data_IF_278917215019
#
_entry.id   IF_278917215019
#
_cell.length_a   1.000
_cell.length_b   1.000
_cell.length_c   1.000
_cell.angle_alpha   90.00
_cell.angle_beta   90.00
_cell.angle_gamma   90.00
#
_symmetry.space_group_name_H-M   'P 1'
#
loop_
_entity.id
_entity.type
_entity.pdbx_description
1 polymer ?
#
# COMPACT_ATOMS: atom_id res chain seq x y z
N UNK A 1 29.51 -4.95 20.49
CA UNK A 1 29.64 -5.05 22.18
C UNK A 1 28.17 -5.43 22.61
N UNK A 2 27.67 -6.46 23.14
CA UNK A 2 26.43 -6.63 23.98
C UNK A 2 26.74 -6.66 25.46
N UNK A 3 25.62 -4.95 25.57
CA UNK A 3 25.34 -4.90 26.62
C UNK A 3 24.91 -5.63 27.43
N UNK A 4 25.62 -6.04 28.39
CA UNK A 4 24.57 -6.69 29.68
C UNK A 4 24.47 -5.57 31.03
N UNK A 5 22.89 -5.97 31.23
CA UNK A 5 22.61 -4.42 32.50
C UNK A 5 22.89 -5.52 33.87
N UNK A 6 23.07 -4.42 34.55
CA UNK A 6 22.88 -5.34 35.99
C UNK A 6 22.07 -6.26 36.62
N UNK A 7 22.00 -7.29 36.73
CA UNK A 7 20.40 -8.29 36.97
C UNK A 7 20.96 -7.55 38.91
N UNK A 8 19.20 -8.11 39.34
CA UNK A 8 19.08 -8.10 40.64
C UNK A 8 19.95 -8.90 41.74
N UNK A 9 20.67 -10.29 41.39
CA UNK A 9 21.34 -10.82 41.99
C UNK A 9 22.72 -10.51 42.24
N UNK A 10 23.15 -9.62 40.87
CA UNK A 10 24.46 -8.77 40.81
C UNK A 10 24.78 -7.49 42.17
N UNK A 11 23.28 -6.88 42.26
CA UNK A 11 22.62 -6.01 42.75
C UNK A 11 22.81 -6.42 44.31
N UNK A 12 22.06 -7.33 44.75
CA UNK A 12 22.37 -7.74 45.98
C UNK A 12 23.70 -7.77 46.79
N UNK A 13 24.92 -9.05 45.62
CA UNK A 13 26.05 -9.01 45.70
C UNK A 13 26.74 -7.62 46.02
N UNK A 14 26.43 -6.76 45.32
CA UNK A 14 27.31 -5.43 45.38
C UNK A 14 26.98 -4.67 46.89
N UNK A 15 25.20 -4.82 47.29
CA UNK A 15 24.76 -4.19 48.43
C UNK A 15 26.07 -5.12 49.63
N UNK A 16 25.54 -6.27 49.98
CA UNK A 16 26.63 -7.12 50.77
C UNK A 16 28.06 -6.83 50.66
N UNK A 17 28.60 -7.11 49.46
CA UNK A 17 29.97 -6.62 49.51
C UNK A 17 30.08 -4.89 50.12
N UNK A 18 29.74 -4.42 49.91
CA UNK A 18 29.88 -2.42 50.12
C UNK A 18 29.79 -2.67 51.75
N UNK A 19 28.79 -3.16 52.76
CA UNK A 19 28.50 -2.84 53.79
C UNK A 19 29.28 -4.61 54.33
N UNK A 20 30.17 -4.86 54.00
CA UNK A 20 31.48 -5.73 54.39
C UNK A 20 32.95 -4.79 53.71
N UNK A 21 33.00 -3.41 53.79
CA UNK A 21 33.76 -2.51 53.59
C UNK A 21 34.60 -3.03 51.95
N UNK A 22 33.70 -3.83 51.55
CA UNK A 22 34.67 -4.04 50.25
C UNK A 22 34.64 -2.46 48.99
N UNK A 23 36.09 -2.70 48.53
CA UNK A 23 36.63 -1.47 47.47
C UNK A 23 35.43 -2.08 46.12
N UNK A 24 35.23 -0.84 45.33
CA UNK A 24 34.71 -1.19 44.33
C UNK A 24 35.09 -1.79 43.16
N UNK A 25 36.31 -1.75 43.52
CA UNK A 25 37.08 -2.30 42.26
C UNK A 25 37.60 -4.33 43.04
N UNK A 26 37.33 -4.33 44.04
CA UNK A 26 37.24 -5.64 44.53
C UNK A 26 36.40 -6.32 44.11
N UNK A 27 34.83 -5.40 44.31
CA UNK A 27 33.28 -5.75 43.57
C UNK A 27 33.23 -6.11 42.44
N UNK A 28 34.38 -4.95 41.32
CA UNK A 28 33.96 -5.27 40.44
C UNK A 28 34.79 -6.82 39.51
N UNK A 29 35.42 -6.84 40.23
CA UNK A 29 37.05 -8.46 39.68
C UNK A 29 35.89 -9.52 40.44
N UNK A 30 35.75 -9.48 41.61
CA UNK A 30 34.46 -10.37 42.35
C UNK A 30 33.43 -10.35 40.77
N UNK A 31 32.45 -9.68 40.38
CA UNK A 31 31.41 -9.78 39.92
C UNK A 31 31.89 -9.97 38.12
N UNK A 32 33.18 -9.94 37.95
CA UNK A 32 33.83 -10.25 36.43
C UNK A 32 32.79 -9.25 35.78
N UNK A 33 33.05 -7.76 36.12
CA UNK A 33 32.69 -6.64 35.50
C UNK A 33 33.54 -5.35 35.98
N UNK A 34 33.19 -4.17 34.98
CA UNK A 34 34.37 -2.76 35.26
C UNK A 34 34.11 -2.32 36.07
N UNK A 35 35.03 -2.00 36.88
CA UNK A 35 34.82 -1.04 38.22
C UNK A 35 34.22 0.51 37.51
N UNK A 36 34.15 0.84 36.44
CA UNK A 36 33.63 2.47 36.46
C UNK A 36 31.69 1.45 36.24
N UNK A 37 31.63 0.14 35.93
CA UNK A 37 29.81 0.00 35.94
C UNK A 37 29.48 -0.35 37.08
N UNK A 38 30.54 -0.74 37.84
CA UNK A 38 29.62 -0.78 39.44
C UNK A 38 29.86 0.33 40.08
N UNK A 39 31.04 1.39 39.99
CA UNK A 39 30.85 2.66 40.26
C UNK A 39 30.11 3.86 40.18
N UNK A 40 29.33 3.66 39.05
CA UNK A 40 28.03 4.46 38.01
C UNK A 40 26.83 3.33 38.80
N UNK A 41 27.02 2.29 38.88
CA UNK A 41 25.44 1.80 39.40
C UNK A 41 25.44 1.83 41.29
N UNK A 42 26.50 2.27 41.69
CA UNK A 42 26.23 2.49 43.15
C UNK A 42 25.77 3.96 43.16
N UNK A 43 26.71 5.05 42.03
CA UNK A 43 26.71 6.67 42.87
C UNK A 43 24.95 7.27 42.57
N UNK A 44 24.27 6.22 41.08
CA UNK A 44 23.00 6.40 40.54
C UNK A 44 21.97 5.88 41.63
N UNK A 45 22.59 4.82 42.14
CA UNK A 45 21.44 4.38 43.05
C UNK A 45 21.35 3.97 44.35
N UNK A 46 21.95 5.14 44.63
CA UNK A 46 22.37 5.03 46.50
C UNK A 46 21.00 6.32 47.04
N UNK A 47 21.10 6.19 48.18
CA UNK A 47 20.34 6.87 48.78
C UNK A 47 20.71 7.27 50.08
N UNK A 48 20.53 8.50 50.66
CA UNK A 48 21.29 9.33 51.59
C UNK A 48 22.79 8.35 52.20
N UNK A 49 23.52 8.08 51.57
CA UNK A 49 25.18 7.42 51.32
C UNK A 49 24.85 5.76 51.37
N UNK A 50 23.61 5.04 51.10
CA UNK A 50 23.57 3.67 51.50
C UNK A 50 22.95 3.10 50.07
N UNK A 51 23.56 2.20 49.53
CA UNK A 51 23.44 1.14 48.37
C UNK A 51 22.14 0.27 48.77
N UNK A 52 20.96 -0.05 48.62
CA UNK A 52 19.91 -0.83 48.88
C UNK A 52 19.46 -2.09 47.45
N UNK A 53 20.30 -2.67 47.44
CA UNK A 53 20.00 -3.30 46.30
C UNK A 53 18.45 -3.79 45.66
N UNK A 54 17.29 -3.64 46.28
CA UNK A 54 15.81 -3.49 46.22
C UNK A 54 15.54 -2.24 45.37
N UNK A 55 15.81 -0.96 46.32
CA UNK A 55 15.77 0.03 45.81
C UNK A 55 16.82 0.50 44.03
N UNK A 56 17.51 0.16 44.44
CA UNK A 56 18.08 0.07 43.08
C UNK A 56 17.47 -0.85 41.94
N UNK A 57 17.09 -1.84 42.01
CA UNK A 57 15.97 -2.36 40.79
C UNK A 57 14.77 -1.36 40.84
N UNK A 58 14.26 -0.98 41.30
CA UNK A 58 13.14 0.19 41.56
C UNK A 58 13.30 0.96 40.56
N UNK A 59 14.65 1.86 41.04
CA UNK A 59 15.13 2.83 40.14
C UNK A 59 15.37 2.67 38.70
N UNK A 60 16.00 1.48 38.67
CA UNK A 60 16.38 1.06 37.74
C UNK A 60 15.28 0.46 36.56
N UNK A 61 14.17 -0.36 37.31
CA UNK A 61 13.23 -0.53 36.59
C UNK A 61 12.32 0.53 35.93
N UNK A 62 12.11 1.74 36.86
CA UNK A 62 11.70 2.79 36.46
C UNK A 62 12.38 3.74 35.24
N UNK A 63 13.27 3.70 35.71
CA UNK A 63 13.95 4.56 34.57
C UNK A 63 14.17 3.58 33.05
N UNK A 64 14.01 2.32 33.10
CA UNK A 64 13.95 1.84 31.80
C UNK A 64 12.76 1.75 31.35
N UNK A 65 11.36 2.08 32.00
CA UNK A 65 10.06 2.11 31.47
C UNK A 65 9.73 3.60 30.56
N UNK A 66 11.14 4.53 31.50
CA UNK A 66 11.15 5.76 30.80
C UNK A 66 11.71 5.98 29.70
N UNK A 67 12.79 5.18 29.47
CA UNK A 67 13.67 4.91 28.31
C UNK A 67 13.20 4.47 27.36
N UNK A 68 12.97 5.47 26.19
CA UNK A 68 13.01 5.10 25.08
C UNK A 68 11.86 6.16 24.20
N UNK A 69 11.67 6.26 22.74
CA UNK A 69 10.44 6.60 22.48
C UNK A 69 9.31 6.77 22.81
N UNK A 70 8.32 7.66 23.26
CA UNK A 70 7.09 7.30 24.04
C UNK A 70 6.43 7.04 22.36
N UNK A 71 5.21 5.87 22.60
CA UNK A 71 5.14 4.95 21.71
C UNK A 71 3.92 6.47 20.95
N UNK A 72 3.85 6.36 19.61
CA UNK A 72 3.27 7.18 19.05
C UNK A 72 1.83 6.73 18.90
N UNK A 73 1.34 5.60 19.68
CA UNK A 73 0.31 4.90 19.67
C UNK A 73 -0.87 5.74 20.64
N UNK A 74 -0.61 6.93 21.39
CA UNK A 74 -1.42 7.52 21.95
C UNK A 74 -1.36 9.16 21.81
N UNK A 75 -0.96 8.95 19.95
CA UNK A 75 -2.08 10.12 19.23
C UNK A 75 -2.52 9.96 18.59
N UNK A 76 -4.22 10.59 19.56
CA UNK A 76 -5.44 10.18 19.45
C UNK A 76 -5.88 10.57 17.18
N UNK A 77 -5.31 11.60 16.85
CA UNK A 77 -5.31 12.31 15.73
C UNK A 77 -4.75 11.51 14.62
N UNK A 78 -3.55 10.82 15.00
CA UNK A 78 -2.46 9.99 14.14
C UNK A 78 -3.84 8.53 13.76
N UNK A 79 -3.85 8.03 14.84
CA UNK A 79 -4.83 6.77 15.08
C UNK A 79 -6.22 7.09 14.04
N UNK A 80 -6.77 8.02 14.25
CA UNK A 80 -8.02 8.11 13.42
C UNK A 80 -7.84 8.43 11.93
N UNK A 81 -6.77 9.02 11.84
CA UNK A 81 -6.84 9.13 10.48
C UNK A 81 -6.06 7.98 9.77
N UNK A 82 -5.26 6.88 10.67
CA UNK A 82 -4.56 5.75 10.04
C UNK A 82 -6.28 5.51 9.92
N UNK A 83 -7.20 4.67 11.08
CA UNK A 83 -8.10 4.02 10.91
C UNK A 83 -9.42 4.17 9.37
N UNK A 84 -9.42 5.61 9.22
CA UNK A 84 -10.13 6.33 8.48
C UNK A 84 -9.90 5.97 6.73
N UNK A 85 -8.35 5.99 6.77
CA UNK A 85 -7.12 5.64 5.85
C UNK A 85 -7.71 4.00 5.70
N UNK A 86 -7.54 3.07 6.51
CA UNK A 86 -7.82 2.19 6.08
C UNK A 86 -8.84 1.70 6.21
N UNK A 87 -10.36 2.21 6.54
CA UNK A 87 -11.71 2.09 5.85
C UNK A 87 -12.04 2.40 4.35
N UNK A 88 -10.84 3.66 4.42
CA UNK A 88 -10.94 3.76 2.61
C UNK A 88 -9.93 2.65 1.80
N UNK A 89 -9.96 1.29 2.24
CA UNK A 89 -9.12 0.53 1.43
C UNK A 89 -7.46 0.73 0.86
N UNK A 90 -6.38 1.99 2.12
CA UNK A 90 -5.98 2.36 2.03
C UNK A 90 -4.83 1.37 2.40
N UNK A 91 -3.53 0.90 1.96
CA UNK A 91 -2.43 0.28 2.38
C UNK A 91 -1.77 0.64 3.20
N UNK A 92 -1.23 0.24 4.51
CA UNK A 92 -0.38 0.57 5.59
C UNK A 92 1.05 1.64 4.33
N UNK A 93 1.49 1.09 3.93
CA UNK A 93 2.49 1.87 2.86
C UNK A 93 2.12 3.37 2.31
N UNK A 94 0.91 3.21 1.43
CA UNK A 94 0.14 4.33 0.93
C UNK A 94 0.12 5.21 1.91
N UNK A 95 -1.08 4.87 3.45
CA UNK A 95 -0.84 5.66 4.53
C UNK A 95 0.49 6.31 4.90
N UNK A 96 1.36 5.92 5.40
CA UNK A 96 2.20 6.58 5.49
C UNK A 96 3.22 7.18 4.91
N UNK A 97 2.84 6.79 3.21
CA UNK A 97 3.66 7.73 2.21
C UNK A 97 2.86 9.10 2.18
N UNK A 98 1.05 8.96 2.41
CA UNK A 98 0.58 10.37 2.47
C UNK A 98 0.85 11.06 3.53
N UNK A 99 0.80 10.64 4.57
CA UNK A 99 0.85 11.28 5.95
C UNK A 99 2.34 12.44 5.68
N UNK A 100 3.88 11.65 5.17
CA UNK A 100 4.59 12.39 4.79
C UNK A 100 4.32 13.30 3.96
N UNK A 101 3.35 13.96 3.07
CA UNK A 101 2.75 14.82 2.24
C UNK A 101 2.45 15.82 2.74
N UNK A 102 1.19 15.36 3.66
CA UNK A 102 -0.01 16.09 4.16
C UNK A 102 0.34 17.16 5.37
N UNK A 103 1.52 15.93 6.09
CA UNK A 103 2.35 16.52 7.62
C UNK A 103 3.60 16.74 7.61
N UNK A 104 4.06 17.47 6.74
CA UNK A 104 5.63 17.72 6.12
C UNK A 104 6.41 18.06 7.24
N UNK A 105 6.19 19.01 7.95
CA UNK A 105 6.78 19.78 9.42
C UNK A 105 6.13 18.52 10.29
N UNK A 106 5.23 18.21 10.37
CA UNK A 106 4.77 17.75 12.38
C UNK A 106 4.86 16.30 12.11
N UNK A 107 6.40 16.12 13.26
CA UNK A 107 6.69 14.80 13.02
C UNK A 107 6.05 14.10 14.18
N UNK A 108 4.64 14.25 14.69
CA UNK A 108 3.72 13.59 15.94
C UNK A 108 2.89 12.75 14.61
N UNK A 109 2.67 13.47 13.58
CA UNK A 109 2.17 12.66 12.18
C UNK A 109 3.03 11.86 11.14
N UNK A 110 4.40 11.52 11.48
CA UNK A 110 5.30 10.56 11.07
C UNK A 110 4.57 9.25 11.66
N UNK A 111 5.09 8.35 10.75
CA UNK A 111 4.53 6.66 11.05
C UNK A 111 5.57 6.39 9.60
N UNK A 112 5.94 5.36 10.12
CA UNK A 112 6.12 3.77 9.11
C UNK A 112 5.45 2.78 8.99
N UNK A 113 5.35 2.30 7.88
CA UNK A 113 4.48 1.27 7.51
C UNK A 113 4.68 0.21 8.65
N UNK A 114 5.80 -0.17 8.97
CA UNK A 114 5.88 -1.63 9.05
C UNK A 114 5.30 -1.08 10.84
N UNK A 115 5.00 -0.04 11.80
CA UNK A 115 4.65 -0.01 12.75
C UNK A 115 3.05 0.38 12.65
N UNK A 116 2.65 1.00 11.60
CA UNK A 116 0.98 0.17 11.16
C UNK A 116 0.81 -1.18 10.98
N UNK A 117 1.81 -1.85 10.62
CA UNK A 117 1.34 -3.35 10.27
C UNK A 117 1.01 -4.01 11.76
N UNK A 118 1.92 -3.57 12.79
CA UNK A 118 2.63 -3.57 14.11
C UNK A 118 1.33 -3.55 14.75
N UNK A 119 0.72 -2.09 14.35
CA UNK A 119 -0.44 -1.93 15.57
C UNK A 119 -1.66 -2.89 15.26
N UNK A 120 -2.04 -3.24 13.77
CA UNK A 120 -2.87 -3.84 13.39
C UNK A 120 -2.91 -5.26 13.79
N UNK A 121 -1.46 -5.67 13.91
CA UNK A 121 -1.89 -7.43 14.82
C UNK A 121 -1.65 -7.30 15.99
N UNK A 122 -1.79 -6.02 16.74
CA UNK A 122 -1.41 -5.95 17.97
C UNK A 122 -2.66 -5.55 18.79
N UNK A 123 -3.38 -5.52 17.99
CA UNK A 123 -4.85 -5.35 18.16
C UNK A 123 -5.20 -3.76 18.85
N UNK A 124 -4.30 -2.55 18.41
CA UNK A 124 -4.07 -1.22 18.68
C UNK A 124 -4.81 -0.39 18.01
N UNK A 125 -5.51 -0.84 16.55
CA UNK A 125 -6.01 0.17 15.44
C UNK A 125 -6.97 -1.34 15.35
N UNK A 126 -8.28 -0.64 14.08
CA UNK A 126 -8.79 -1.47 13.48
C UNK A 126 -9.63 -2.82 13.99
N UNK A 127 -8.95 -3.37 15.58
CA UNK A 127 -9.57 -4.41 16.64
C UNK A 127 -8.73 -5.71 15.46
N UNK A 128 -7.84 -5.50 15.25
CA UNK A 128 -7.00 -6.27 14.33
C UNK A 128 -7.10 -7.00 12.89
N UNK A 129 -8.66 -6.52 12.51
CA UNK A 129 -9.40 -6.63 11.13
C UNK A 129 -7.88 -6.95 10.12
N UNK A 130 -7.33 -7.99 9.61
CA UNK A 130 -6.66 -8.20 8.84
C UNK A 130 -7.83 -8.21 7.39
N UNK A 131 -8.61 -8.60 7.33
CA UNK A 131 -9.27 -8.09 6.13
C UNK A 131 -9.68 -6.41 5.49
N UNK A 132 -9.17 -5.53 6.04
CA UNK A 132 -8.97 -4.36 5.71
C UNK A 132 -7.52 -4.29 4.57
N UNK A 133 -6.75 -5.44 4.98
CA UNK A 133 -5.45 -5.22 4.14
C UNK A 133 -5.93 -5.86 2.28
N UNK A 134 -5.46 -5.69 1.68
CA UNK A 134 -5.73 -5.62 0.24
C UNK A 134 -5.41 -7.58 0.11
N UNK A 135 -4.64 -7.88 0.70
CA UNK A 135 -4.21 -9.36 0.97
C UNK A 135 -5.05 -10.28 1.20
N UNK A 136 -6.36 -9.66 2.20
CA UNK A 136 -6.83 -10.44 3.47
C UNK A 136 -6.14 -12.09 3.99
N UNK A 137 -4.55 -11.64 4.50
CA UNK A 137 -4.12 -12.59 4.53
C UNK A 137 -3.80 -13.61 3.29
N UNK A 138 -4.41 -13.89 1.88
CA UNK A 138 -4.09 -14.97 1.14
C UNK A 138 -2.98 -14.72 0.11
N UNK A 139 -2.45 -15.87 -0.51
CA UNK A 139 -1.24 -15.46 -1.56
C UNK A 139 -1.95 -16.11 -2.62
N UNK A 140 -1.58 -15.65 -3.76
CA UNK A 140 -2.20 -15.74 -5.18
C UNK A 140 -1.27 -16.29 -6.20
N UNK A 141 -1.56 -17.19 -6.83
CA UNK A 141 -0.85 -17.73 -7.78
C UNK A 141 -1.84 -18.59 -9.30
N UNK A 142 -1.50 -17.69 -10.23
CA UNK A 142 -2.54 -18.52 -11.30
C UNK A 142 -1.82 -18.53 -12.71
N UNK A 143 -2.36 -19.79 -13.58
CA UNK A 143 -1.39 -20.19 -14.72
C UNK A 143 -2.80 -19.70 -15.37
N UNK A 144 -2.25 -19.36 -16.85
CA UNK A 144 -3.99 -18.98 -17.89
C UNK A 144 -3.25 -18.89 -19.32
N UNK A 145 -4.44 -19.67 -19.39
CA UNK A 145 -3.99 -20.52 -21.09
C UNK A 145 -5.35 -19.97 -22.70
N UNK A 146 -4.89 -19.44 -23.31
CA UNK A 146 -5.57 -18.79 -24.29
C UNK A 146 -5.39 -18.72 -25.64
N UNK A 147 -5.40 -18.62 -26.52
CA UNK A 147 -5.49 -19.00 -27.77
C UNK A 147 -4.74 -17.79 -28.99
N UNK A 148 -4.42 -17.64 -29.79
CA UNK A 148 -3.87 -17.04 -30.94
C UNK A 148 -4.56 -16.10 -31.82
N UNK A 149 -4.99 -14.77 -31.62
CA UNK A 149 -5.64 -13.82 -32.73
C UNK A 149 -4.64 -13.00 -32.90
N UNK A 150 -4.67 -12.44 -34.35
CA UNK A 150 -3.50 -11.51 -34.97
C UNK A 150 -4.25 -10.44 -35.59
N UNK A 151 -4.55 -9.50 -34.82
CA UNK A 151 -5.09 -8.14 -35.63
C UNK A 151 -4.16 -6.86 -35.00
N UNK A 152 -4.79 -5.80 -36.72
CA UNK A 152 -4.00 -4.77 -35.77
C UNK A 152 -2.90 -3.94 -35.88
N UNK A 153 -3.09 -3.09 -35.11
CA UNK A 153 -0.99 -2.29 -34.62
C UNK A 153 -0.13 -3.16 -33.99
N UNK A 154 0.76 -4.11 -34.01
CA UNK A 154 1.42 -4.29 -33.06
C UNK A 154 2.00 -3.34 -31.92
N UNK A 155 2.08 -3.61 -30.52
CA UNK A 155 2.81 -3.17 -29.64
C UNK A 155 3.98 -2.24 -29.97
N UNK A 156 4.64 -3.14 -30.86
CA UNK A 156 6.39 -2.83 -30.96
C UNK A 156 6.33 -1.83 -32.07
N UNK A 157 5.41 -1.72 -32.62
CA UNK A 157 4.64 0.04 -33.83
C UNK A 157 4.92 1.10 -32.41
N UNK A 158 4.23 0.93 -31.22
CA UNK A 158 4.27 2.29 -30.52
C UNK A 158 5.27 2.85 -30.16
N UNK A 159 5.14 3.94 -30.43
CA UNK A 159 6.31 4.78 -30.01
C UNK A 159 6.99 4.74 -28.46
N UNK A 160 8.28 4.84 -28.53
CA UNK A 160 9.03 4.28 -27.47
C UNK A 160 9.05 5.12 -26.01
N UNK A 161 8.74 6.60 -26.36
CA UNK A 161 8.61 7.27 -25.47
C UNK A 161 7.19 7.02 -24.33
N UNK A 162 6.12 7.17 -25.26
CA UNK A 162 4.87 6.26 -24.05
C UNK A 162 5.29 5.33 -23.29
N UNK A 163 6.37 4.30 -23.02
CA UNK A 163 6.37 3.71 -22.26
C UNK A 163 7.04 4.01 -21.15
N UNK A 164 7.94 5.43 -21.10
CA UNK A 164 8.27 5.84 -20.41
C UNK A 164 7.32 6.64 -18.89
N UNK A 165 5.95 6.62 -19.86
CA UNK A 165 4.73 7.35 -18.96
C UNK A 165 5.03 8.64 -18.18
N UNK A 166 5.71 9.30 -19.66
CA UNK A 166 6.03 10.94 -19.41
C UNK A 166 5.04 11.71 -19.80
N UNK A 167 4.30 11.59 -20.85
CA UNK A 167 2.96 12.41 -21.48
C UNK A 167 1.49 11.66 -20.80
N UNK A 168 0.58 12.59 -21.02
CA UNK A 168 -0.90 11.74 -20.63
C UNK A 168 -1.79 11.63 -22.29
N UNK A 169 -2.50 10.93 -22.05
CA UNK A 169 -3.41 10.67 -23.08
C UNK A 169 -2.73 8.98 -23.73
N UNK A 170 -2.36 8.38 -23.29
CA UNK A 170 -1.85 6.84 -23.44
C UNK A 170 -2.52 6.30 -22.86
N UNK A 171 -3.66 5.29 -22.95
CA UNK A 171 -4.76 5.04 -22.35
C UNK A 171 -4.55 3.47 -22.36
N UNK A 172 -4.50 2.13 -21.65
CA UNK A 172 -4.90 1.06 -21.46
C UNK A 172 -6.15 0.28 -21.59
N UNK A 173 -6.90 -0.46 -21.96
CA UNK A 173 -8.00 -0.80 -22.13
C UNK A 173 -8.31 -2.71 -21.93
N UNK A 174 -9.29 -2.88 -21.47
CA UNK A 174 -9.51 -4.26 -21.04
C UNK A 174 -11.20 -4.73 -20.80
N UNK A 175 -11.24 -5.49 -20.14
CA UNK A 175 -12.40 -6.13 -20.07
C UNK A 175 -12.41 -7.09 -18.57
N UNK A 176 -13.11 -6.93 -17.80
CA UNK A 176 -13.85 -7.79 -16.87
C UNK A 176 -14.54 -8.34 -16.09
N UNK A 177 -14.61 -9.58 -16.78
CA UNK A 177 -15.62 -10.74 -17.09
C UNK A 177 -16.41 -11.38 -15.95
N UNK A 178 -17.56 -11.15 -15.51
CA UNK A 178 -18.50 -12.08 -14.41
C UNK A 178 -17.89 -13.28 -14.22
N UNK A 179 -18.30 -14.49 -13.54
CA UNK A 179 -18.31 -15.73 -13.48
C UNK A 179 -18.69 -16.50 -14.64
N UNK A 180 -17.90 -17.44 -14.94
CA UNK A 180 -18.34 -18.38 -16.48
C UNK A 180 -19.83 -19.27 -15.65
N UNK A 181 -20.58 -19.12 -16.51
CA UNK A 181 -22.24 -19.76 -16.72
C UNK A 181 -22.78 -18.91 -15.58
N UNK A 182 -22.35 -17.78 -15.57
CA UNK A 182 -23.63 -16.71 -14.47
C UNK A 182 -23.76 -16.01 -15.56
N UNK A 183 -23.73 -14.55 -16.13
CA UNK A 183 -23.84 -13.75 -17.20
C UNK A 183 -22.88 -13.32 -18.25
N UNK A 184 -23.40 -12.81 -18.87
CA UNK A 184 -22.33 -12.23 -20.27
C UNK A 184 -21.98 -10.80 -20.01
N UNK A 185 -22.41 -10.27 -18.48
CA UNK A 185 -22.09 -9.16 -18.23
C UNK A 185 -21.17 -8.92 -18.04
N UNK A 186 -20.15 -7.88 -18.18
CA UNK A 186 -18.66 -7.60 -17.72
C UNK A 186 -18.70 -6.16 -17.53
N UNK A 187 -17.15 -5.66 -17.33
CA UNK A 187 -16.35 -4.23 -17.11
C UNK A 187 -16.12 -3.71 -18.37
N UNK A 188 -15.91 -2.67 -18.61
CA UNK A 188 -15.43 -1.91 -19.78
C UNK A 188 -14.53 -1.65 -18.38
N UNK A 189 -12.90 -1.53 -19.63
CA UNK A 189 -12.26 -0.85 -17.82
C UNK A 189 -10.86 0.18 -18.89
N UNK A 190 -10.99 1.43 -18.70
CA UNK A 190 -10.42 2.19 -19.65
C UNK A 190 -8.82 3.23 -18.40
N UNK A 191 -7.54 2.41 -18.69
CA UNK A 191 -6.87 3.20 -17.16
C UNK A 191 -5.68 4.11 -18.17
N UNK A 192 -5.63 5.41 -17.68
CA UNK A 192 -4.91 6.42 -18.37
C UNK A 192 -3.21 5.82 -17.48
N UNK A 193 -2.42 5.50 -18.40
CA UNK A 193 -1.02 5.03 -17.81
C UNK A 193 0.04 5.74 -17.04
N UNK A 194 0.07 7.45 -17.12
CA UNK A 194 0.70 8.29 -16.50
C UNK A 194 0.23 8.53 -15.56
N UNK A 195 -1.04 9.00 -14.97
CA UNK A 195 -2.12 9.21 -13.58
C UNK A 195 -2.89 7.84 -13.15
N UNK A 196 -2.66 7.01 -13.81
CA UNK A 196 -3.31 5.83 -12.87
C UNK A 196 -4.83 6.30 -13.16
N UNK A 197 -5.56 7.12 -13.61
CA UNK A 197 -7.05 7.28 -13.51
C UNK A 197 -7.73 6.26 -14.52
N UNK A 198 -8.66 5.67 -13.77
CA UNK A 198 -9.24 4.57 -13.94
C UNK A 198 -10.97 5.21 -14.52
N UNK A 199 -11.41 4.72 -15.50
CA UNK A 199 -12.32 5.05 -16.21
C UNK A 199 -13.55 3.48 -15.86
N UNK A 200 -14.80 3.21 -15.91
CA UNK A 200 -15.00 1.82 -16.17
C UNK A 200 -16.91 2.25 -16.28
N UNK A 201 -17.16 1.30 -16.99
CA UNK A 201 -18.31 1.37 -17.18
C UNK A 201 -19.00 -0.78 -17.34
N UNK A 202 -19.98 -0.65 -16.71
CA UNK A 202 -20.94 -1.83 -17.18
C UNK A 202 -21.07 -2.25 -18.08
N UNK A 203 -21.09 -3.75 -19.03
CA UNK A 203 -21.51 -3.35 -20.54
C UNK A 203 -22.13 -4.84 -19.63
N UNK A 204 -23.40 -5.11 -20.83
CA UNK A 204 -24.12 -6.59 -20.81
C UNK A 204 -23.79 -7.51 -21.45
N UNK A 205 -22.65 -7.29 -22.46
CA UNK A 205 -22.07 -8.57 -23.30
C UNK A 205 -20.66 -7.94 -23.55
N UNK A 206 -20.27 -8.77 -24.12
CA UNK A 206 -18.56 -8.58 -24.32
C UNK A 206 -18.58 -8.74 -25.91
N UNK A 207 -19.20 -8.09 -26.72
CA UNK A 207 -19.20 -8.06 -27.80
C UNK A 207 -18.99 -6.63 -28.36
N UNK A 208 -17.58 -6.78 -29.49
CA UNK A 208 -16.80 -5.47 -30.02
C UNK A 208 -17.80 -4.28 -29.96
N UNK A 209 -19.49 -4.28 -30.69
CA UNK A 209 -20.10 -3.23 -30.75
C UNK A 209 -20.47 -2.44 -29.59
N UNK A 210 -20.39 -3.21 -28.49
CA UNK A 210 -21.21 -2.83 -27.57
C UNK A 210 -19.85 -2.42 -26.55
N UNK A 211 -18.22 -2.56 -26.58
CA UNK A 211 -17.20 -2.49 -26.34
C UNK A 211 -17.07 -0.90 -26.62
N UNK A 212 -17.41 -0.52 -28.05
CA UNK A 212 -17.05 0.78 -29.14
C UNK A 212 -18.12 1.53 -28.19
N UNK A 213 -19.18 1.22 -27.92
CA UNK A 213 -20.42 2.09 -28.08
C UNK A 213 -20.03 2.52 -26.56
N UNK A 214 -19.82 1.64 -25.67
CA UNK A 214 -18.84 1.94 -24.25
C UNK A 214 -17.87 2.94 -24.63
N UNK A 215 -16.84 2.67 -24.84
CA UNK A 215 -15.77 3.46 -25.12
C UNK A 215 -15.82 4.90 -25.93
N UNK A 216 -16.59 5.01 -26.53
CA UNK A 216 -17.38 6.84 -27.00
C UNK A 216 -17.98 7.44 -25.88
N UNK A 217 -18.85 6.50 -25.37
CA UNK A 217 -19.53 7.01 -24.10
C UNK A 217 -18.59 7.55 -22.79
N UNK A 218 -17.63 6.63 -22.33
CA UNK A 218 -16.86 6.70 -21.58
C UNK A 218 -15.40 7.66 -21.92
N UNK A 219 -15.34 8.46 -23.32
CA UNK A 219 -14.67 9.70 -23.82
C UNK A 219 -15.25 10.66 -23.91
N UNK A 220 -16.71 11.08 -23.85
CA UNK A 220 -17.28 12.09 -24.64
C UNK A 220 -16.95 13.14 -23.71
N UNK A 221 -16.77 12.85 -22.40
CA UNK A 221 -15.98 14.42 -21.82
C UNK A 221 -14.86 14.40 -21.55
N UNK A 222 -13.68 13.60 -22.28
CA UNK A 222 -12.54 13.30 -22.40
C UNK A 222 -12.13 14.70 -23.34
N UNK A 223 -10.69 15.49 -23.31
CA UNK A 223 -10.27 16.49 -23.81
C UNK A 223 -9.46 15.91 -25.02
N UNK A 224 -9.59 15.94 -25.88
CA UNK A 224 -9.24 15.05 -27.58
C UNK A 224 -7.21 15.62 -26.71
N UNK A 225 -7.08 16.42 -26.48
CA UNK A 225 -5.64 16.16 -26.08
C UNK A 225 -5.01 15.41 -25.20
N UNK A 226 -6.05 14.86 -24.66
CA UNK A 226 -5.84 13.58 -23.59
C UNK A 226 -6.22 12.10 -23.95
N UNK A 227 -6.39 12.22 -25.13
CA UNK A 227 -6.86 11.04 -26.06
C UNK A 227 -6.48 10.65 -27.03
N UNK A 228 -4.80 9.99 -27.05
CA UNK A 228 -3.74 9.96 -28.23
C UNK A 228 -3.64 8.38 -28.48
N UNK A 229 -3.06 7.42 -27.60
CA UNK A 229 -3.80 5.99 -27.86
C UNK A 229 -4.53 5.16 -27.23
N UNK A 230 -4.66 4.24 -27.86
CA UNK A 230 -5.10 2.62 -26.92
C UNK A 230 -4.08 1.63 -26.99
N UNK A 231 -4.15 1.02 -25.93
CA UNK A 231 -3.24 -0.32 -25.99
C UNK A 231 -4.51 -1.01 -25.07
N UNK A 232 -4.55 -2.56 -26.37
CA UNK A 232 -5.52 -3.58 -25.81
C UNK A 232 -4.86 -4.94 -26.12
N UNK A 233 -5.80 -5.65 -25.62
CA UNK A 233 -4.92 -7.32 -25.72
C UNK A 233 -5.88 -7.61 -26.88
N UNK A 234 -5.18 -8.96 -27.05
CA UNK A 234 -6.18 -9.85 -29.22
C UNK A 234 -7.45 -10.23 -28.48
N UNK A 235 -8.29 -9.70 -27.75
CA UNK A 235 -9.77 -9.90 -26.96
C UNK A 235 -10.71 -10.06 -28.28
N UNK A 236 -11.20 -10.80 -28.55
CA UNK A 236 -12.37 -10.53 -29.22
C UNK A 236 -13.42 -9.04 -29.80
N UNK A 237 -13.49 -8.89 -28.24
CA UNK A 237 -14.77 -7.40 -28.01
C UNK A 237 -12.98 -6.28 -28.40
N UNK A 238 -12.06 -6.37 -29.30
CA UNK A 238 -11.54 -5.23 -29.51
C UNK A 238 -11.45 -5.58 -31.07
N UNK A 239 -12.45 -6.31 -32.00
CA UNK A 239 -12.05 -6.83 -33.53
C UNK A 239 -12.68 -5.41 -34.17
N UNK A 240 -13.74 -4.72 -33.48
CA UNK A 240 -14.02 -3.39 -33.97
C UNK A 240 -13.17 -2.15 -33.54
N UNK A 241 -12.07 -2.03 -33.63
CA UNK A 241 -10.63 -1.07 -33.09
C UNK A 241 -10.72 -0.10 -34.43
N UNK A 242 -10.73 -0.78 -35.60
CA UNK A 242 -11.07 0.45 -36.47
C UNK A 242 -12.21 1.82 -36.68
N UNK A 243 -13.09 1.61 -36.16
CA UNK A 243 -14.17 2.28 -35.61
C UNK A 243 -13.47 3.61 -34.71
N UNK A 244 -12.93 2.86 -33.46
CA UNK A 244 -12.39 3.71 -32.46
C UNK A 244 -11.81 3.96 -32.95
N UNK A 245 -10.65 3.90 -33.93
CA UNK A 245 -9.13 4.44 -34.68
C UNK A 245 -9.85 5.93 -35.30
N UNK A 246 -11.11 5.60 -36.15
CA UNK A 246 -11.77 6.61 -37.28
C UNK A 246 -12.35 7.51 -36.14
N UNK A 247 -13.07 6.99 -35.23
CA UNK A 247 -14.03 8.26 -34.66
C UNK A 247 -12.85 9.15 -33.66
N UNK A 248 -11.96 8.43 -32.98
CA UNK A 248 -11.13 9.19 -32.30
C UNK A 248 -10.19 10.21 -32.78
N UNK A 249 -9.67 9.69 -33.90
CA UNK A 249 -8.62 9.86 -34.60
C UNK A 249 -7.38 9.29 -33.80
N UNK A 250 -6.80 8.31 -33.20
CA UNK A 250 -6.06 7.71 -32.39
C UNK A 250 -5.58 6.50 -33.08
N UNK A 251 -4.22 5.98 -32.38
CA UNK A 251 -3.78 4.63 -32.56
C UNK A 251 -4.16 3.78 -31.97
N UNK A 252 -4.69 2.49 -32.36
CA UNK A 252 -5.05 1.25 -31.17
C UNK A 252 -3.96 0.12 -31.37
N UNK A 253 -3.06 -0.20 -30.09
CA UNK A 253 -2.05 -1.10 -30.52
C UNK A 253 -2.36 -1.96 -29.78
N UNK A 254 -1.62 -3.40 -30.20
CA UNK A 254 -1.96 -4.54 -29.79
C UNK A 254 -1.17 -4.93 -29.01
N UNK A 255 -1.06 -5.58 -27.86
CA UNK A 255 -0.41 -6.24 -27.17
C UNK A 255 0.04 -7.53 -27.40
N UNK A 256 1.25 -8.20 -26.98
CA UNK A 256 1.84 -9.21 -27.93
C UNK A 256 1.15 -10.56 -26.90
N UNK A 257 0.78 -11.70 -28.06
CA UNK A 257 0.31 -13.00 -27.01
C UNK A 257 1.13 -13.23 -25.81
N UNK A 258 0.21 -13.70 -24.93
CA UNK A 258 0.79 -13.87 -23.08
C UNK A 258 1.89 -12.78 -22.78
N UNK A 259 2.12 -11.71 -23.32
CA UNK A 259 3.04 -10.53 -22.72
C UNK A 259 1.96 -9.49 -21.67
N UNK A 260 1.33 -10.28 -21.04
CA UNK A 260 0.38 -9.55 -19.64
C UNK A 260 1.09 -8.27 -19.00
N UNK A 261 2.39 -8.46 -19.08
CA UNK A 261 3.54 -7.45 -18.64
C UNK A 261 3.32 -5.91 -19.62
N UNK A 262 3.17 -6.31 -20.93
CA UNK A 262 2.85 -4.94 -21.40
C UNK A 262 1.70 -3.79 -21.64
N UNK A 263 1.09 -4.73 -20.54
CA UNK A 263 -0.33 -3.88 -20.06
C UNK A 263 -0.53 -3.80 -18.33
N UNK A 264 0.98 -3.66 -17.99
CA UNK A 264 0.86 -3.69 -16.51
C UNK A 264 -0.02 -2.64 -15.50
N UNK A 265 -0.51 -1.42 -16.34
CA UNK A 265 -1.47 -0.72 -15.57
C UNK A 265 -2.57 -1.32 -15.56
N UNK A 266 -3.28 -1.66 -16.85
CA UNK A 266 -4.64 -2.49 -16.64
C UNK A 266 -4.65 -3.54 -15.64
N UNK A 267 -3.86 -4.42 -15.33
CA UNK A 267 -3.62 -5.75 -14.61
C UNK A 267 -3.83 -4.98 -13.59
N UNK A 268 -2.72 -4.17 -13.03
CA UNK A 268 -2.67 -3.63 -11.51
C UNK A 268 -3.99 -3.11 -11.29
N UNK A 269 -4.90 -2.43 -11.91
CA UNK A 269 -6.34 -1.77 -12.00
C UNK A 269 -7.61 -2.53 -11.69
N UNK A 270 -7.26 -3.73 -12.63
CA UNK A 270 -8.20 -4.92 -12.79
C UNK A 270 -8.07 -5.85 -11.47
N UNK A 271 -7.03 -5.76 -10.75
CA UNK A 271 -6.15 -6.17 -9.55
C UNK A 271 -7.22 -5.57 -8.44
N UNK A 272 -7.40 -4.54 -8.22
CA UNK A 272 -7.68 -3.67 -7.12
C UNK A 272 -9.01 -3.36 -7.52
N UNK A 273 -9.94 -3.35 -8.95
CA UNK A 273 -11.38 -3.46 -8.85
C UNK A 273 -12.01 -5.36 -8.05
N UNK A 274 -10.81 -6.08 -8.28
CA UNK A 274 -11.16 -7.76 -7.88
C UNK A 274 -10.98 -7.91 -6.25
N UNK A 275 -11.03 -6.21 -5.70
CA UNK A 275 -10.98 -6.55 -3.95
C UNK A 275 -12.57 -6.38 -3.75
N UNK A 276 -12.75 -5.48 -4.63
CA UNK A 276 -14.63 -5.10 -4.16
C UNK A 276 -15.36 -5.94 -5.11
N UNK A 277 -14.76 -6.56 -6.43
CA UNK A 277 -16.06 -7.49 -7.12
C UNK A 277 -15.17 -8.80 -7.28
N UNK A 278 -14.98 -9.49 -6.66
CA UNK A 278 -13.70 -10.45 -6.09
C UNK A 278 -13.98 -11.69 -7.60
N UNK A 279 -13.42 -12.78 -8.15
CA UNK A 279 -13.69 -14.05 -8.86
C UNK A 279 -14.93 -14.23 -8.59
N UNK A 280 -15.65 -14.52 -9.74
CA UNK A 280 -17.05 -15.49 -9.81
C UNK A 280 -18.63 -14.40 -9.22
N UNK A 281 -18.04 -13.27 -9.24
CA UNK A 281 -19.07 -12.24 -9.02
C UNK A 281 -20.04 -11.91 -9.79
N UNK A 282 -21.22 -11.52 -10.13
CA UNK A 282 -21.80 -11.37 -11.49
C UNK A 282 -22.21 -10.00 -11.94
N UNK A 283 -21.52 -9.13 -12.46
CA UNK A 283 -21.78 -8.30 -12.81
C UNK A 283 -23.22 -7.59 -13.65
N UNK A 284 -23.72 -8.44 -13.42
CA UNK A 284 -25.40 -7.88 -14.09
C UNK A 284 -26.14 -7.87 -12.61
N UNK A 285 -25.59 -7.90 -11.68
CA UNK A 285 -26.22 -7.45 -10.56
C UNK A 285 -26.29 -6.22 -9.52
N UNK A 286 -25.31 -5.27 -10.86
CA UNK A 286 -24.52 -4.19 -10.50
C UNK A 286 -25.29 -2.87 -11.12
N UNK A 287 -25.08 -1.62 -10.40
CA UNK A 287 -25.60 -0.61 -11.76
C UNK A 287 -24.26 0.04 -11.67
N UNK A 288 -24.61 1.33 -12.60
CA UNK A 288 -23.07 1.58 -12.92
C UNK A 288 -22.80 2.64 -11.63
N UNK A 289 -24.19 3.40 -11.22
CA UNK A 289 -23.80 3.88 -9.99
C UNK A 289 -23.06 3.09 -8.51
N UNK A 290 -23.32 2.27 -8.62
CA UNK A 290 -22.47 1.48 -7.69
C UNK A 290 -20.97 1.17 -8.08
N UNK A 291 -20.53 1.00 -9.30
CA UNK A 291 -19.41 1.16 -9.68
C UNK A 291 -18.53 2.48 -9.77
N UNK A 292 -18.99 3.19 -10.39
CA UNK A 292 -19.09 5.25 -9.55
C UNK A 292 -18.42 5.24 -8.73
N UNK A 293 -18.81 4.71 -7.68
CA UNK A 293 -18.37 4.74 -6.09
C UNK A 293 -17.18 4.09 -5.86
N UNK A 294 -16.81 2.56 -6.49
CA UNK A 294 -15.57 2.36 -6.22
C UNK A 294 -14.77 2.37 -7.17
N UNK A 295 -14.89 3.14 -8.52
CA UNK A 295 -13.82 3.78 -9.35
C UNK A 295 -13.47 4.64 -8.62
N UNK A 296 -14.35 5.97 -7.43
CA UNK A 296 -14.03 6.92 -7.09
C UNK A 296 -12.83 6.62 -6.10
N UNK A 297 -13.48 5.37 -5.27
CA UNK A 297 -12.74 5.06 -4.17
C UNK A 297 -11.21 4.93 -4.92
N UNK A 298 -11.22 3.96 -5.71
CA UNK A 298 -9.83 3.36 -6.49
C UNK A 298 -9.02 4.68 -6.97
N UNK A 299 -9.60 5.68 -7.82
CA UNK A 299 -9.34 7.08 -8.13
C UNK A 299 -8.76 8.08 -7.03
N UNK A 300 -9.19 8.03 -5.99
CA UNK A 300 -8.58 8.53 -4.67
C UNK A 300 -7.49 8.16 -3.54
N UNK A 301 -7.20 6.60 -4.62
CA UNK A 301 -6.40 5.72 -3.48
C UNK A 301 -5.19 6.31 -3.48
N UNK A 302 -3.86 6.40 -2.64
CA UNK A 302 -2.97 6.76 -3.22
C UNK A 302 -1.98 5.94 -3.70
N UNK A 303 -0.92 6.27 -4.24
CA UNK A 303 -0.27 5.82 -5.46
C UNK A 303 1.28 5.72 -5.16
N UNK A 304 2.10 4.84 -4.80
CA UNK A 304 3.71 5.18 -4.75
C UNK A 304 3.80 4.97 -6.02
N UNK A 305 3.98 4.96 -7.09
CA UNK A 305 4.35 5.13 -8.25
C UNK A 305 3.74 6.74 -9.08
N UNK A 306 3.08 7.39 -8.16
CA UNK A 306 3.05 8.72 -8.40
C UNK A 306 3.23 9.60 -7.36
N UNK A 307 4.15 9.24 -6.26
CA UNK A 307 4.86 9.64 -4.76
C UNK A 307 3.83 9.68 -4.10
N UNK A 308 3.07 8.76 -3.51
CA UNK A 308 1.87 8.50 -2.76
C UNK A 308 0.69 10.02 -3.33
N UNK A 309 0.78 10.14 -4.55
CA UNK A 309 -0.43 11.45 -5.08
C UNK A 309 -1.53 9.75 -5.77
N UNK A 310 -2.87 10.72 -5.49
CA UNK A 310 -3.97 9.99 -6.20
C UNK A 310 -3.82 9.52 -7.41
N UNK A 311 -4.51 8.91 -8.13
CA UNK A 311 -4.75 9.11 -9.63
C UNK A 311 -5.74 10.22 -10.15
N UNK A 312 -6.37 10.53 -9.07
CA UNK A 312 -7.61 12.03 -9.19
C UNK A 312 -6.61 13.02 -9.17
N UNK A 313 -5.89 13.30 -8.44
CA UNK A 313 -4.89 14.46 -8.19
C UNK A 313 -3.99 14.70 -9.24
N UNK A 314 -3.37 13.43 -9.95
CA UNK A 314 -2.67 13.72 -11.23
C UNK A 314 -3.37 13.80 -12.41
N UNK A 315 -4.69 13.43 -12.28
CA UNK A 315 -5.38 13.87 -13.61
C UNK A 315 -5.65 14.81 -13.81
N UNK A 316 -6.36 15.41 -12.73
CA UNK A 316 -7.15 17.37 -12.59
C UNK A 316 -6.11 18.39 -12.80
N UNK A 317 -4.35 17.77 -12.66
CA UNK A 317 -3.94 18.66 -12.61
C UNK A 317 -3.33 18.71 -14.44
N UNK A 318 -4.08 18.11 -15.42
CA UNK A 318 -4.09 18.16 -16.99
C UNK A 318 -4.60 19.00 -17.51
#
# INVERSE_FOLDING_TARGET
>A
MNYKHITINERCCIANFLDLGWSIRKIAKHLNRNASTISREVRRNSINGKYLAHIANEIYLNNRMNCGSKGKSSNCKLIEYIENALNKTWSPEQIAGRLRLEYKDDKSMKIGFKTIYRWIYKNIIIKGDVKKLRRKGKSLKSKETRGKFNIGKSIKNRPKDIKKRESFGHWELDTVVSSRGKSKSCLSTFVERKSRYLIAQVMDDRKSATFNSHCFEAFKFISNTLIKTFTVDRGKEFAGYNEIEKRLNIDVYFADPYASWQRGTNENTNGLLREFYPKRFDFSTITQNELDVVVNIINNRPRKCLGYKTPAEVFAAT
#
